data_IF_884838702874
#
_entry.id   IF_884838702874
#
_cell.length_a   1.000
_cell.length_b   1.000
_cell.length_c   1.000
_cell.angle_alpha   90.00
_cell.angle_beta   90.00
_cell.angle_gamma   90.00
#
_symmetry.space_group_name_H-M   'P 1'
#
loop_
_entity.id
_entity.type
_entity.pdbx_description
1 polymer ?
#
# COMPACT_ATOMS: atom_id res chain seq x y z
N UNK A 1 -33.18 28.90 27.51
CA UNK A 1 -32.70 27.55 26.39
C UNK A 1 -31.47 27.88 26.36
N UNK A 2 -30.26 27.20 26.43
CA UNK A 2 -28.63 27.02 26.50
C UNK A 2 -28.29 25.79 25.78
N UNK A 3 -28.16 25.58 24.46
CA UNK A 3 -27.85 24.67 23.69
C UNK A 3 -26.48 25.08 22.91
N UNK A 4 -25.26 24.89 23.46
CA UNK A 4 -24.08 25.20 22.31
C UNK A 4 -22.76 24.81 22.91
N UNK A 5 -22.54 24.28 24.08
CA UNK A 5 -21.33 23.86 24.43
C UNK A 5 -21.20 22.43 24.31
N UNK A 6 -22.43 21.68 23.73
CA UNK A 6 -21.76 20.05 22.96
C UNK A 6 -21.08 19.98 21.53
N UNK A 7 -21.44 20.93 20.61
CA UNK A 7 -21.24 20.80 19.64
C UNK A 7 -19.82 21.15 18.77
N UNK A 8 -19.13 21.25 19.90
CA UNK A 8 -17.79 22.07 19.43
C UNK A 8 -16.55 21.28 19.45
N UNK A 9 -16.54 20.01 19.96
CA UNK A 9 -15.48 18.91 20.35
C UNK A 9 -15.43 18.23 19.09
N UNK A 10 -17.01 17.76 18.54
CA UNK A 10 -16.85 17.05 17.28
C UNK A 10 -16.59 17.93 15.84
N UNK A 11 -16.79 19.41 15.91
CA UNK A 11 -16.34 19.83 14.58
C UNK A 11 -14.58 20.24 14.88
N UNK A 12 -14.41 20.40 16.04
CA UNK A 12 -12.36 20.41 16.29
C UNK A 12 -12.04 18.97 15.52
N UNK A 13 -12.47 18.13 16.12
CA UNK A 13 -12.29 16.49 15.55
C UNK A 13 -12.43 15.93 14.27
N UNK A 14 -13.15 16.66 13.82
CA UNK A 14 -13.49 16.59 11.83
C UNK A 14 -12.94 17.13 11.41
N UNK A 15 -12.47 18.61 11.41
CA UNK A 15 -11.34 19.39 11.17
C UNK A 15 -10.20 18.85 10.92
N UNK A 16 -9.50 17.96 12.38
CA UNK A 16 -8.36 17.76 12.51
C UNK A 16 -8.53 16.26 11.20
N UNK A 17 -9.18 15.50 11.45
CA UNK A 17 -9.63 14.35 11.24
C UNK A 17 -9.34 14.20 9.13
N UNK A 18 -9.99 15.99 8.35
CA UNK A 18 -9.80 16.27 7.06
C UNK A 18 -8.56 16.90 6.89
N UNK A 19 -7.60 17.67 7.73
CA UNK A 19 -6.85 18.19 7.32
C UNK A 19 -5.74 17.02 7.65
N UNK A 20 -5.67 16.33 8.75
CA UNK A 20 -4.65 15.04 8.46
C UNK A 20 -4.84 13.96 7.12
N UNK A 21 -6.15 14.28 6.77
CA UNK A 21 -6.30 13.19 5.64
C UNK A 21 -5.91 13.65 4.39
N UNK A 22 -5.62 15.18 4.15
CA UNK A 22 -5.66 16.22 3.08
C UNK A 22 -3.62 16.27 3.06
N UNK A 23 -3.47 16.17 4.44
CA UNK A 23 -1.80 15.71 4.29
C UNK A 23 -1.70 14.97 4.11
N UNK A 24 -2.25 13.57 4.56
CA UNK A 24 -2.04 12.18 3.78
C UNK A 24 -1.96 11.84 2.43
N UNK A 25 -2.88 12.33 1.75
CA UNK A 25 -3.43 12.50 0.55
C UNK A 25 -1.97 13.50 -0.41
N UNK A 26 -1.77 14.39 0.20
CA UNK A 26 -0.57 15.49 -0.81
C UNK A 26 1.03 14.82 -0.32
N UNK A 27 1.31 14.10 0.66
CA UNK A 27 2.33 13.67 0.88
C UNK A 27 2.20 12.04 0.53
N UNK A 28 1.12 11.42 0.18
CA UNK A 28 1.46 9.74 -0.78
C UNK A 28 1.89 10.62 -2.27
N UNK A 29 1.14 11.06 -2.32
CA UNK A 29 1.32 11.86 -3.98
C UNK A 29 2.59 12.01 -3.74
N UNK A 30 3.42 12.89 -3.09
CA UNK A 30 4.55 13.02 -3.19
C UNK A 30 5.84 12.48 -3.23
N UNK A 31 5.31 11.04 -2.14
CA UNK A 31 6.07 9.67 -1.56
C UNK A 31 5.96 9.03 -3.46
N UNK A 32 4.75 8.58 -4.30
CA UNK A 32 5.01 8.45 -4.98
C UNK A 32 5.91 9.03 -6.29
N UNK A 33 5.57 10.19 -6.65
CA UNK A 33 6.57 10.68 -7.43
C UNK A 33 7.65 10.73 -7.50
N UNK A 34 8.31 11.08 -5.83
CA UNK A 34 9.78 10.54 -5.32
C UNK A 34 10.03 9.41 -5.78
N UNK A 35 9.08 8.18 -5.68
CA UNK A 35 9.54 6.39 -6.15
C UNK A 35 9.54 6.52 -7.20
N UNK A 36 8.72 6.68 -7.58
CA UNK A 36 8.89 6.92 -9.62
C UNK A 36 10.03 7.74 -10.33
N UNK A 37 10.22 8.76 -9.32
CA UNK A 37 11.64 9.20 -9.83
C UNK A 37 12.35 8.49 -9.43
N UNK A 38 13.00 8.47 -8.83
CA UNK A 38 13.55 7.28 -8.25
C UNK A 38 13.65 6.01 -8.94
N UNK A 39 12.76 5.42 -8.91
CA UNK A 39 12.48 4.20 -9.86
C UNK A 39 12.84 4.53 -11.05
N UNK A 40 12.64 5.37 -12.39
CA UNK A 40 12.98 5.83 -13.21
C UNK A 40 14.60 5.79 -13.20
N UNK A 41 15.06 6.47 -12.32
CA UNK A 41 17.26 6.39 -12.34
C UNK A 41 17.21 4.87 -12.02
N UNK A 42 16.88 3.95 -11.52
CA UNK A 42 16.89 3.13 -11.14
C UNK A 42 16.39 1.83 -12.80
N UNK A 43 16.29 2.57 -13.74
CA UNK A 43 15.81 1.81 -14.84
C UNK A 43 14.73 0.87 -14.70
N UNK A 44 13.94 1.22 -13.63
CA UNK A 44 12.59 0.36 -13.04
C UNK A 44 11.07 1.37 -14.03
N UNK A 45 10.89 0.80 -14.83
CA UNK A 45 9.61 1.61 -15.71
C UNK A 45 8.25 1.22 -14.47
N UNK A 46 7.80 1.36 -13.78
CA UNK A 46 6.79 1.52 -13.21
C UNK A 46 4.96 1.41 -13.33
N UNK A 47 4.90 2.50 -15.16
CA UNK A 47 3.90 2.28 -15.27
C UNK A 47 3.31 1.45 -16.62
N UNK A 48 3.89 0.41 -16.80
CA UNK A 48 3.85 -0.45 -18.29
C UNK A 48 3.60 -2.08 -17.66
N UNK A 49 2.45 -2.86 -18.10
CA UNK A 49 2.26 -3.72 -17.78
C UNK A 49 2.16 -4.37 -19.31
N UNK A 50 3.27 -5.23 -19.57
CA UNK A 50 3.60 -5.52 -21.17
C UNK A 50 3.70 -7.28 -20.46
N UNK A 51 2.57 -7.95 -20.94
CA UNK A 51 2.57 -9.60 -21.43
C UNK A 51 2.33 -9.50 -23.12
N UNK A 52 3.31 -10.04 -23.93
CA UNK A 52 4.95 -10.68 -24.00
C UNK A 52 5.52 -9.82 -23.71
N UNK A 53 6.60 -9.64 -22.90
CA UNK A 53 7.82 -8.51 -22.54
C UNK A 53 8.55 -7.78 -23.63
N UNK A 54 8.22 -6.71 -23.79
CA UNK A 54 8.65 -5.69 -24.98
C UNK A 54 9.91 -5.03 -24.60
N UNK A 55 10.86 -4.89 -25.99
CA UNK A 55 12.23 -4.32 -25.67
C UNK A 55 11.82 -2.68 -25.73
N UNK A 56 12.21 -1.97 -25.13
CA UNK A 56 11.31 -0.70 -24.60
C UNK A 56 12.83 0.20 -24.47
N UNK A 57 12.83 1.66 -25.28
CA UNK A 57 14.03 2.52 -25.14
C UNK A 57 13.23 3.13 -23.67
N UNK A 58 14.19 3.51 -22.23
CA UNK A 58 14.22 3.51 -21.15
C UNK A 58 15.40 4.55 -21.10
N UNK A 59 15.02 5.80 -20.42
CA UNK A 59 16.05 6.41 -20.12
C UNK A 59 16.85 6.19 -18.56
N UNK A 60 17.42 5.54 -18.49
CA UNK A 60 18.24 5.29 -17.01
C UNK A 60 19.50 6.01 -17.11
N UNK A 61 19.24 7.07 -16.15
CA UNK A 61 19.83 8.04 -15.55
C UNK A 61 20.14 9.04 -16.49
N UNK A 62 21.30 9.30 -17.10
CA UNK A 62 21.58 10.26 -18.46
C UNK A 62 21.33 9.71 -19.85
N UNK A 63 21.54 8.12 -19.83
CA UNK A 63 21.65 7.31 -21.02
C UNK A 63 20.24 6.86 -21.86
N UNK A 64 20.21 6.85 -22.77
CA UNK A 64 18.99 5.95 -23.00
C UNK A 64 19.11 4.50 -23.50
N UNK A 65 18.60 3.47 -22.81
CA UNK A 65 18.91 2.16 -22.89
C UNK A 65 17.53 1.53 -23.68
N UNK A 66 18.39 0.21 -24.22
CA UNK A 66 17.24 -0.71 -24.63
C UNK A 66 16.58 -2.01 -23.41
N UNK A 67 16.00 -1.78 -22.90
CA UNK A 67 15.43 -2.40 -21.63
C UNK A 67 14.40 -3.68 -21.65
N UNK A 68 14.04 -4.84 -21.72
CA UNK A 68 13.04 -5.71 -21.84
C UNK A 68 12.11 -5.51 -20.18
N UNK A 69 11.44 -5.20 -20.76
CA UNK A 69 10.24 -4.54 -19.88
C UNK A 69 9.03 -5.79 -19.56
N UNK A 70 9.48 -6.53 -18.72
CA UNK A 70 8.21 -7.49 -18.06
C UNK A 70 7.27 -7.27 -17.71
N UNK A 71 6.02 -7.96 -16.96
CA UNK A 71 5.09 -7.74 -16.07
C UNK A 71 5.86 -7.66 -14.81
N UNK A 72 7.28 -8.05 -14.08
CA UNK A 72 7.97 -8.24 -13.01
C UNK A 72 8.03 -6.47 -12.70
N UNK A 73 8.08 -5.25 -13.75
CA UNK A 73 7.94 -4.28 -13.13
C UNK A 73 6.27 -3.39 -13.16
N UNK A 74 6.30 -4.47 -13.80
CA UNK A 74 4.36 -3.62 -13.09
C UNK A 74 3.91 -3.88 -11.44
N UNK A 75 4.64 -5.36 -10.87
CA UNK A 75 4.81 -5.41 -9.52
C UNK A 75 5.51 -4.23 -8.42
N UNK A 76 6.51 -3.92 -9.23
CA UNK A 76 7.64 -3.04 -8.87
C UNK A 76 7.07 -2.09 -8.50
N UNK A 77 5.93 -1.27 -9.66
CA UNK A 77 5.44 0.13 -9.43
C UNK A 77 4.27 -0.17 -8.57
N UNK A 78 3.68 -1.49 -7.75
CA UNK A 78 2.52 -1.52 -7.13
C UNK A 78 3.08 -1.60 -5.66
N UNK A 79 4.29 -1.81 -5.50
CA UNK A 79 5.21 -1.69 -4.30
C UNK A 79 5.58 -0.30 -3.77
N UNK A 80 6.25 -0.17 -4.65
CA UNK A 80 6.09 1.62 -4.46
C UNK A 80 4.70 2.41 -4.10
N UNK A 81 3.59 2.42 -4.81
CA UNK A 81 2.43 2.48 -4.47
C UNK A 81 1.66 2.14 -2.77
N UNK A 82 2.20 0.99 -2.60
CA UNK A 82 1.84 0.70 -1.34
C UNK A 82 2.65 1.46 -0.40
N UNK A 83 4.16 1.51 -0.60
CA UNK A 83 4.94 2.19 0.39
C UNK A 83 4.67 3.22 0.75
N UNK A 84 4.25 4.68 -0.66
CA UNK A 84 3.45 5.42 -0.32
C UNK A 84 2.82 5.60 0.69
N UNK A 85 1.51 4.87 0.43
CA UNK A 85 0.55 5.16 1.35
C UNK A 85 0.73 4.40 2.80
N UNK A 86 1.75 3.73 3.23
CA UNK A 86 2.09 3.32 4.16
C UNK A 86 2.78 4.54 5.07
N UNK A 87 3.70 5.22 4.44
CA UNK A 87 4.50 6.12 4.98
C UNK A 87 3.35 7.72 5.06
N UNK A 88 2.51 7.46 3.87
CA UNK A 88 1.30 8.57 4.28
C UNK A 88 0.53 8.49 5.57
N UNK A 89 0.09 7.29 5.74
CA UNK A 89 -0.99 6.70 7.21
C UNK A 89 0.12 7.29 8.15
N UNK A 90 1.43 7.06 8.22
CA UNK A 90 2.00 7.81 9.31
C UNK A 90 2.49 8.70 9.34
N UNK A 91 2.44 9.84 8.49
CA UNK A 91 2.44 11.24 8.37
C UNK A 91 0.97 11.50 8.64
N UNK A 92 -0.40 10.96 8.32
CA UNK A 92 -1.48 11.36 8.90
C UNK A 92 -2.03 10.86 10.24
N UNK A 93 -0.89 10.15 10.65
CA UNK A 93 -1.17 9.80 12.23
C UNK A 93 -0.38 10.72 13.33
N UNK A 94 0.60 11.18 12.36
CA UNK A 94 1.69 12.48 13.22
C UNK A 94 0.73 13.72 12.83
N UNK A 95 0.33 14.09 12.18
CA UNK A 95 -0.83 15.50 11.86
C UNK A 95 -1.92 15.07 12.98
N UNK A 96 -2.31 14.47 12.70
CA UNK A 96 -3.71 13.71 13.96
C UNK A 96 -3.05 13.76 15.36
N UNK A 97 -1.75 13.25 15.46
CA UNK A 97 -1.60 13.27 17.15
C UNK A 97 -0.68 14.30 17.79
N UNK A 98 0.00 15.24 16.28
CA UNK A 98 0.73 15.92 16.56
C UNK A 98 2.13 15.82 17.66
N UNK A 99 1.92 14.74 17.34
CA UNK A 99 2.96 13.74 18.48
C UNK A 99 3.91 12.63 17.84
N UNK A 100 5.23 12.55 17.24
CA UNK A 100 6.26 11.79 17.03
C UNK A 100 6.40 10.34 17.49
N UNK A 101 6.18 10.80 18.58
CA UNK A 101 6.17 9.84 20.14
C UNK A 101 5.51 8.64 19.72
N UNK A 102 3.89 9.17 19.10
CA UNK A 102 2.79 8.02 18.65
C UNK A 102 3.04 7.45 17.28
N UNK A 103 4.15 7.43 16.47
CA UNK A 103 4.79 6.79 15.44
C UNK A 103 5.93 5.54 16.04
N UNK A 104 6.70 6.39 16.81
CA UNK A 104 7.65 5.51 17.54
C UNK A 104 6.77 4.13 18.61
N UNK A 105 5.70 4.60 18.73
CA UNK A 105 5.21 3.30 20.04
C UNK A 105 5.20 1.65 19.27
N UNK A 106 5.66 1.24 20.38
CA UNK A 106 6.24 -0.19 20.22
C UNK A 106 4.84 -0.82 19.34
N UNK A 107 3.47 -0.13 19.07
CA UNK A 107 2.64 -0.89 18.57
C UNK A 107 2.20 -0.42 17.12
N UNK A 108 3.07 0.97 16.62
CA UNK A 108 3.25 1.34 15.54
C UNK A 108 4.46 0.75 14.56
N UNK A 109 5.36 0.23 15.08
CA UNK A 109 6.61 -0.43 14.94
C UNK A 109 5.56 -1.67 14.60
N UNK A 110 5.07 -2.37 15.04
CA UNK A 110 4.62 -3.79 14.77
C UNK A 110 3.89 -3.43 13.93
N UNK A 111 3.04 -2.24 13.68
CA UNK A 111 2.21 -2.38 12.67
C UNK A 111 2.86 -1.80 11.29
N UNK A 112 4.00 -1.19 11.31
CA UNK A 112 5.10 -0.91 10.05
C UNK A 112 5.45 -2.77 9.74
N UNK A 113 6.03 -3.78 10.78
CA UNK A 113 6.59 -4.56 10.26
C UNK A 113 5.28 -5.56 9.71
N UNK A 114 4.39 -5.50 10.27
CA UNK A 114 2.71 -6.35 9.80
C UNK A 114 2.74 -5.60 8.36
N UNK A 115 2.78 -4.36 7.75
CA UNK A 115 2.99 -4.50 6.64
C UNK A 115 3.88 -4.33 5.93
N UNK A 116 4.93 -3.96 5.79
CA UNK A 116 6.41 -4.68 4.83
C UNK A 116 5.64 -6.52 4.72
N UNK A 117 6.25 -6.98 5.93
CA UNK A 117 5.31 -8.90 5.88
C UNK A 117 4.18 -8.95 4.46
N UNK A 118 2.90 -7.92 5.15
CA UNK A 118 1.83 -8.50 4.87
C UNK A 118 1.61 -7.87 3.21
N UNK A 119 2.37 -6.91 2.83
CA UNK A 119 2.70 -6.68 1.39
C UNK A 119 3.56 -7.41 0.45
N UNK A 120 4.70 -8.45 1.32
CA UNK A 120 5.49 -9.05 0.66
C UNK A 120 4.59 -10.51 0.03
N UNK A 121 3.73 -11.03 1.33
CA UNK A 121 2.82 -11.63 0.98
C UNK A 121 1.56 -11.43 -0.29
N UNK A 122 1.42 -10.48 0.01
CA UNK A 122 0.39 -9.91 -1.32
C UNK A 122 1.09 -10.10 -2.71
N UNK A 123 2.28 -9.63 -2.47
CA UNK A 123 2.87 -10.13 -4.09
C UNK A 123 3.01 -10.92 -4.36
N UNK A 124 3.40 -11.97 -3.45
CA UNK A 124 3.58 -13.69 -3.70
C UNK A 124 2.12 -14.01 -4.44
N UNK A 125 0.94 -13.59 -3.23
CA UNK A 125 -0.36 -14.58 -3.86
C UNK A 125 -0.79 -13.51 -5.04
N UNK A 126 -0.29 -12.60 -5.72
CA UNK A 126 -0.50 -11.98 -6.65
C UNK A 126 0.42 -12.31 -8.00
N UNK A 127 1.95 -13.07 -8.01
CA UNK A 127 2.31 -13.88 -8.75
C UNK A 127 2.12 -15.05 -8.64
N UNK A 128 1.68 -16.01 -7.95
CA UNK A 128 1.05 -17.35 -7.94
C UNK A 128 -0.73 -16.97 -8.60
N UNK A 129 -1.31 -16.28 -8.25
CA UNK A 129 -2.67 -16.00 -9.31
C UNK A 129 -2.40 -15.39 -10.89
N UNK A 130 -1.21 -14.78 -11.19
CA UNK A 130 -0.76 -14.63 -12.49
C UNK A 130 -0.09 -16.00 -12.94
N UNK A 131 0.41 -17.01 -12.65
CA UNK A 131 0.81 -17.77 -13.17
C UNK A 131 -0.35 -19.04 -13.45
N UNK A 132 -1.40 -18.84 -12.27
CA UNK A 132 -2.72 -19.91 -12.50
C UNK A 132 -3.34 -19.30 -13.18
N UNK A 133 -3.92 -18.43 -13.43
CA UNK A 133 -3.80 -17.81 -15.38
C UNK A 133 -3.32 -17.87 -16.69
N UNK A 134 -2.19 -18.17 -16.25
CA UNK A 134 -1.07 -18.74 -17.52
C UNK A 134 -1.32 -19.90 -17.92
N UNK A 135 -0.94 -20.75 -16.64
CA UNK A 135 -1.85 -22.57 -17.03
C UNK A 135 -2.71 -22.55 -17.56
N UNK A 136 -3.80 -22.47 -16.96
CA UNK A 136 -5.41 -22.22 -17.27
C UNK A 136 -5.99 -21.13 -17.80
N UNK A 137 -5.88 -21.26 -19.45
CA UNK A 137 -6.79 -20.57 -20.15
C UNK A 137 -8.10 -20.33 -19.76
N UNK A 138 -8.79 -21.35 -19.45
CA UNK A 138 -10.28 -21.86 -18.82
C UNK A 138 -10.38 -20.11 -18.26
N UNK A 139 -10.03 -19.59 -17.25
CA UNK A 139 -10.11 -18.41 -16.25
C UNK A 139 -9.81 -17.35 -17.35
N UNK A 140 -8.96 -16.93 -18.13
CA UNK A 140 -8.98 -16.34 -19.14
C UNK A 140 -10.63 -16.03 -20.21
N UNK A 141 -11.42 -17.49 -19.69
CA UNK A 141 -12.19 -17.09 -20.80
C UNK A 141 -13.52 -16.18 -20.00
N UNK A 142 -13.39 -15.98 -18.71
CA UNK A 142 -14.76 -15.92 -17.66
C UNK A 142 -14.02 -14.45 -16.85
N UNK A 143 -13.11 -13.77 -17.78
CA UNK A 143 -12.70 -12.60 -16.90
C UNK A 143 -13.18 -12.28 -15.63
N UNK A 144 -14.62 -11.59 -15.31
CA UNK A 144 -15.62 -11.05 -14.35
C UNK A 144 -15.79 -12.21 -13.72
N UNK A 145 -15.92 -13.28 -13.68
CA UNK A 145 -15.65 -14.31 -12.32
C UNK A 145 -14.41 -14.40 -12.32
N UNK A 146 -13.18 -14.59 -12.61
CA UNK A 146 -11.81 -14.71 -12.67
C UNK A 146 -11.79 -13.49 -11.38
N UNK A 147 -11.50 -12.54 -12.13
CA UNK A 147 -11.60 -11.12 -11.46
C UNK A 147 -12.17 -10.88 -9.80
N UNK A 148 -13.40 -11.74 -9.69
CA UNK A 148 -14.11 -11.67 -8.59
C UNK A 148 -13.38 -12.59 -7.73
N UNK A 149 -13.42 -13.80 -7.96
CA UNK A 149 -12.72 -15.00 -7.77
C UNK A 149 -11.14 -14.22 -6.84
N UNK A 150 -10.50 -13.95 -7.80
CA UNK A 150 -8.96 -13.28 -7.22
C UNK A 150 -9.28 -11.99 -6.24
N UNK A 151 -10.01 -11.44 -6.48
CA UNK A 151 -10.52 -10.23 -5.46
C UNK A 151 -11.20 -11.24 -4.26
N UNK A 152 -11.83 -11.74 -4.36
CA UNK A 152 -12.36 -12.63 -2.88
C UNK A 152 -11.24 -13.26 -2.04
N UNK A 153 -10.19 -14.06 -3.14
CA UNK A 153 -9.05 -14.85 -2.28
C UNK A 153 -8.29 -13.60 -1.84
N UNK A 154 -8.08 -12.66 -2.18
CA UNK A 154 -6.85 -11.44 -1.68
C UNK A 154 -7.63 -11.02 -0.22
N UNK A 155 -8.87 -10.77 -0.69
CA UNK A 155 -9.54 -9.86 0.58
C UNK A 155 -9.47 -11.18 1.46
N UNK A 156 -9.74 -12.63 1.08
CA UNK A 156 -10.11 -13.33 2.58
C UNK A 156 -8.25 -13.92 2.90
N UNK A 157 -7.35 -13.60 2.25
CA UNK A 157 -5.49 -13.57 2.11
C UNK A 157 -5.72 -12.63 3.25
N UNK A 158 -5.84 -11.16 3.21
CA UNK A 158 -5.89 -10.04 3.72
C UNK A 158 -6.52 -10.20 5.15
N UNK A 159 -7.36 -11.01 5.01
CA UNK A 159 -8.42 -10.62 6.65
C UNK A 159 -7.60 -11.77 7.81
N UNK A 160 -7.30 -12.96 6.82
CA UNK A 160 -6.59 -14.20 7.91
C UNK A 160 -5.27 -13.47 8.09
N UNK A 161 -4.39 -12.28 7.12
CA UNK A 161 -3.28 -12.21 7.27
C UNK A 161 -3.16 -10.73 9.29
N UNK A 162 -4.49 -10.28 8.67
CA UNK A 162 -4.68 -9.22 9.67
C UNK A 162 -5.26 -9.90 11.08
N UNK A 163 -5.89 -11.33 10.63
CA UNK A 163 -6.23 -12.23 11.97
C UNK A 163 -5.01 -12.36 13.09
N UNK A 164 -4.35 -13.32 11.88
CA UNK A 164 -2.97 -13.76 12.35
C UNK A 164 -1.94 -12.63 12.99
N UNK A 165 -1.28 -11.74 12.23
CA UNK A 165 -0.74 -10.73 12.53
C UNK A 165 -1.35 -10.15 14.09
N UNK A 166 -3.05 -10.07 14.10
CA UNK A 166 -3.37 -9.42 15.67
C UNK A 166 -3.19 -10.16 16.66
N UNK A 167 -3.09 -11.72 16.39
CA UNK A 167 -2.77 -12.45 16.99
C UNK A 167 -1.60 -12.64 17.68
N UNK A 168 -0.64 -12.58 17.10
CA UNK A 168 0.53 -12.17 16.93
C UNK A 168 1.27 -11.19 17.90
N UNK A 169 0.71 -9.91 17.56
CA UNK A 169 0.68 -8.81 18.73
C UNK A 169 0.06 -8.92 19.96
N UNK A 170 -0.90 -9.62 19.93
CA UNK A 170 -1.34 -9.56 21.08
C UNK A 170 -0.22 -11.01 22.33
N UNK A 171 0.15 -11.58 21.63
CA UNK A 171 1.08 -12.23 21.78
C UNK A 171 2.20 -12.08 22.62
N UNK A 172 2.99 -11.06 21.84
CA UNK A 172 3.93 -10.27 22.09
C UNK A 172 3.45 -8.80 22.34
N UNK A 173 2.41 -9.17 24.06
CA UNK A 173 2.13 -8.22 24.76
C UNK A 173 2.43 -6.93 24.26
N UNK A 174 1.88 -6.97 22.44
CA UNK A 174 1.98 -5.39 22.43
C UNK A 174 0.78 -4.70 22.99
N UNK A 175 0.58 -3.55 23.19
CA UNK A 175 -0.42 -2.94 24.28
C UNK A 175 -1.60 -2.41 23.12
N UNK A 176 -2.96 -2.86 23.22
CA UNK A 176 -4.38 -2.18 22.88
C UNK A 176 -4.26 -0.88 22.24
N UNK A 177 -5.33 -0.49 21.56
CA UNK A 177 -5.04 0.69 21.49
C UNK A 177 -5.54 1.74 22.67
N UNK A 178 -4.42 2.64 23.01
CA UNK A 178 -5.10 3.64 24.02
C UNK A 178 -5.61 4.50 22.89
N UNK A 179 -7.36 4.48 23.71
CA UNK A 179 -7.84 5.17 23.41
C UNK A 179 -7.77 5.87 24.83
#
# INVERSE_FOLDING_TARGET
MSRSSFDRPLRYERLRFLLAGAIAAGFAWFCWRGFEYLAGLLGIVTRIHRAPPVEQWVQIGESWQSVWVSEDFTYAGFMLVVLSLVLAYYVARIAYRRDIRAVLDRRALWLIAGWFVGTAVLLAELRLIALLHREMPILARWHLVSNLADFVALAGSANIFASFWGLLMRRRKVPPSGL
#
